data_IF_922440070948
#
_entry.id   IF_922440070948
#
_cell.length_a   1.000
_cell.length_b   1.000
_cell.length_c   1.000
_cell.angle_alpha   90.00
_cell.angle_beta   90.00
_cell.angle_gamma   90.00
#
_symmetry.space_group_name_H-M   'P 1'
#
loop_
_entity.id
_entity.type
_entity.pdbx_description
1 polymer ?
#
# COMPACT_ATOMS: atom_id res chain seq x y z
N UNK A 1 -3.86 -34.64 7.96
CA UNK A 1 -4.61 -33.84 7.13
C UNK A 1 -5.04 -32.90 7.78
N UNK A 2 -4.04 -31.65 7.93
CA UNK A 2 -4.51 -30.95 9.25
C UNK A 2 -6.05 -30.07 9.03
N UNK A 3 -6.63 -29.47 9.62
CA UNK A 3 -7.77 -29.16 9.94
C UNK A 3 -7.28 -27.69 10.16
N UNK A 4 -7.88 -26.65 9.53
CA UNK A 4 -7.95 -25.14 9.74
C UNK A 4 -9.65 -25.31 9.64
N UNK A 5 -10.01 -24.60 10.95
CA UNK A 5 -11.77 -24.00 11.36
C UNK A 5 -11.43 -22.55 10.57
N UNK A 6 -12.88 -22.55 10.54
CA UNK A 6 -13.67 -21.11 10.44
C UNK A 6 -13.04 -20.19 9.99
N UNK A 7 -13.55 -19.15 8.80
CA UNK A 7 -13.84 -18.23 9.34
C UNK A 7 -14.40 -17.43 7.79
N UNK A 8 -15.28 -16.79 7.70
CA UNK A 8 -15.58 -16.28 6.59
C UNK A 8 -14.51 -15.27 5.99
N UNK A 9 -14.45 -15.01 4.90
CA UNK A 9 -13.79 -13.29 4.92
C UNK A 9 -14.88 -12.62 3.82
N UNK A 10 -15.42 -11.67 4.74
CA UNK A 10 -15.64 -10.54 4.19
C UNK A 10 -14.59 -9.89 3.69
N UNK A 11 -13.34 -10.14 3.75
CA UNK A 11 -11.76 -9.98 3.97
C UNK A 11 -11.71 -8.75 2.36
N UNK A 12 -12.46 -8.74 1.24
CA UNK A 12 -11.64 -8.23 -0.02
C UNK A 12 -11.43 -6.85 0.29
N UNK A 13 -11.30 -6.36 1.71
CA UNK A 13 -11.50 -4.66 2.46
C UNK A 13 -10.04 -4.52 3.19
N UNK A 14 -10.21 -5.84 3.68
CA UNK A 14 -8.52 -6.06 4.92
C UNK A 14 -7.52 -5.82 4.79
N UNK A 15 -6.97 -5.86 3.37
CA UNK A 15 -5.53 -6.10 2.71
C UNK A 15 -5.12 -4.40 2.50
N UNK A 16 -6.06 -3.84 2.12
CA UNK A 16 -5.77 -1.91 1.83
C UNK A 16 -5.69 -1.15 3.44
N UNK A 17 -6.84 -1.65 3.69
CA UNK A 17 -7.40 -1.17 5.17
C UNK A 17 -5.91 -1.60 5.95
N UNK A 18 -5.68 -2.65 6.19
CA UNK A 18 -4.43 -2.81 7.05
C UNK A 18 -3.23 -2.35 6.78
N UNK A 19 -2.57 -2.62 5.56
CA UNK A 19 -1.65 -2.01 4.65
C UNK A 19 -1.81 -0.42 5.00
N UNK A 20 -2.41 0.52 4.91
CA UNK A 20 -2.32 1.79 5.54
C UNK A 20 -2.33 2.30 6.72
N UNK A 21 -3.02 0.90 8.04
CA UNK A 21 -2.25 0.85 9.06
C UNK A 21 -1.17 0.79 9.53
N UNK A 22 -0.49 0.23 8.99
CA UNK A 22 1.04 -0.23 9.31
C UNK A 22 1.85 0.41 8.73
N UNK A 23 1.84 1.83 7.79
CA UNK A 23 2.53 2.91 7.33
C UNK A 23 4.03 2.24 6.18
N UNK A 24 3.09 0.86 5.79
CA UNK A 24 4.13 0.80 4.50
C UNK A 24 3.34 0.62 3.16
N UNK A 25 3.72 1.11 1.97
CA UNK A 25 2.86 1.23 0.33
C UNK A 25 3.23 0.04 -0.64
N UNK A 26 1.63 -1.21 -0.46
CA UNK A 26 2.17 -1.88 -1.45
C UNK A 26 2.53 -1.84 -2.70
N UNK A 27 3.69 -1.93 -3.83
CA UNK A 27 3.75 -1.50 -5.36
C UNK A 27 2.85 -2.79 -5.69
N UNK A 28 2.74 -3.38 -4.93
CA UNK A 28 1.60 -4.34 -6.02
C UNK A 28 0.63 -4.69 -6.23
N UNK A 29 -0.46 -3.83 -5.34
CA UNK A 29 -1.28 -3.92 -4.85
C UNK A 29 -2.03 -2.48 -5.83
N UNK A 30 -2.36 -2.40 -6.88
CA UNK A 30 -2.94 -1.86 -8.09
C UNK A 30 -3.91 -0.73 -6.99
N UNK A 31 -4.91 -1.22 -6.42
CA UNK A 31 -5.72 -0.17 -5.83
C UNK A 31 -4.87 0.44 -4.94
N UNK A 32 -3.98 0.23 -3.96
CA UNK A 32 -3.32 1.15 -2.90
C UNK A 32 -2.26 1.59 -3.41
N UNK A 33 -1.50 1.95 -4.75
CA UNK A 33 -1.45 2.66 -5.67
C UNK A 33 -1.98 3.81 -5.92
N UNK A 34 -3.10 3.32 -6.63
CA UNK A 34 -4.07 4.02 -7.13
C UNK A 34 -4.31 5.36 -5.50
N UNK A 35 -5.03 4.67 -4.66
CA UNK A 35 -5.51 5.33 -4.08
C UNK A 35 -4.10 6.35 -3.28
N UNK A 36 -2.61 6.25 -2.94
CA UNK A 36 -1.76 6.84 -2.56
C UNK A 36 -1.15 7.68 -3.31
N UNK A 37 -1.81 7.40 -4.99
CA UNK A 37 -1.15 8.38 -6.19
C UNK A 37 -2.27 9.20 -6.51
N UNK A 38 -3.42 9.11 -5.89
CA UNK A 38 -4.63 10.41 -5.86
C UNK A 38 -4.19 11.61 -4.52
N UNK A 39 -3.74 10.42 -3.87
CA UNK A 39 -3.41 11.57 -2.27
C UNK A 39 -2.53 12.40 -2.37
N UNK A 40 -1.47 11.98 -2.82
CA UNK A 40 0.07 12.47 -3.79
C UNK A 40 -0.12 13.48 -4.61
N UNK A 41 -1.01 13.21 -5.29
CA UNK A 41 -0.99 14.04 -6.66
C UNK A 41 -0.05 14.00 -7.62
N UNK A 42 -0.19 12.66 -7.48
CA UNK A 42 1.04 12.00 -8.50
C UNK A 42 0.95 11.17 -9.49
N UNK A 43 1.57 10.77 -10.74
CA UNK A 43 1.02 9.72 -10.92
C UNK A 43 1.43 7.87 -10.50
N UNK A 44 0.78 7.00 -11.21
CA UNK A 44 0.69 5.50 -9.68
C UNK A 44 2.32 5.23 -10.50
N UNK A 45 2.88 4.93 -11.76
CA UNK A 45 4.27 4.98 -12.47
C UNK A 45 5.08 5.96 -11.44
N UNK A 46 5.01 7.30 -10.80
CA UNK A 46 5.63 7.60 -10.14
C UNK A 46 6.08 7.23 -8.89
N UNK A 47 5.10 7.27 -8.03
CA UNK A 47 4.57 6.93 -6.75
C UNK A 47 5.65 5.53 -6.76
N UNK A 48 5.12 3.90 -7.88
CA UNK A 48 6.06 2.75 -7.47
C UNK A 48 7.66 3.24 -7.90
N UNK A 49 8.21 4.26 -8.66
CA UNK A 49 9.34 4.51 -8.65
C UNK A 49 9.92 5.08 -7.15
N UNK A 50 8.98 5.71 -7.18
CA UNK A 50 9.95 6.63 -5.36
C UNK A 50 9.52 5.27 -4.09
N UNK A 51 8.74 4.47 -4.36
CA UNK A 51 8.37 3.57 -3.26
C UNK A 51 9.54 2.73 -3.87
N UNK A 52 10.20 2.00 -5.16
CA UNK A 52 11.82 1.89 -5.20
C UNK A 52 12.96 2.16 -4.46
N UNK A 53 12.68 3.07 -4.72
CA UNK A 53 13.62 4.53 -4.61
C UNK A 53 14.08 4.20 -2.83
N UNK A 54 13.24 4.78 -2.36
CA UNK A 54 13.48 4.53 -0.88
C UNK A 54 12.80 3.63 -0.31
N UNK A 55 12.14 2.37 -0.59
CA UNK A 55 11.02 1.28 0.25
C UNK A 55 10.18 1.76 0.33
N UNK A 56 9.04 0.59 0.70
CA UNK A 56 7.52 0.58 1.26
C UNK A 56 7.47 1.52 2.19
N UNK A 57 8.31 2.24 3.21
CA UNK A 57 7.65 3.00 4.14
C UNK A 57 7.11 4.10 3.92
N UNK A 58 5.89 4.34 4.09
CA UNK A 58 5.44 5.82 3.77
C UNK A 58 6.02 6.97 3.94
N UNK A 59 6.55 7.15 5.59
CA UNK A 59 7.02 8.21 5.86
C UNK A 59 8.12 8.54 5.14
N UNK A 60 8.61 7.59 4.59
CA UNK A 60 10.04 7.89 3.29
C UNK A 60 9.58 8.24 2.34
N UNK A 61 8.42 7.58 1.16
CA UNK A 61 8.02 7.94 0.23
C UNK A 61 7.50 9.69 0.15
N UNK A 62 6.73 9.65 1.49
CA UNK A 62 6.36 11.05 2.19
C UNK A 62 6.80 12.49 2.24
N UNK A 63 8.27 11.82 2.74
CA UNK A 63 9.46 12.69 2.44
C UNK A 63 10.48 12.73 1.41
N UNK A 64 10.32 12.03 0.46
CA UNK A 64 10.83 11.90 -0.55
C UNK A 64 10.19 13.25 -1.84
N UNK A 65 8.91 12.80 -1.46
CA UNK A 65 7.79 13.68 -1.96
C UNK A 65 6.88 15.28 -1.92
N UNK A 66 7.17 15.08 -0.83
CA UNK A 66 7.14 16.99 -0.37
C UNK A 66 8.73 17.80 -0.56
N UNK A 67 9.58 17.02 -0.88
CA UNK A 67 10.63 18.12 -1.64
C UNK A 67 10.41 18.48 -2.51
#
# INVERSE_FOLDING_TARGET
>A
MQAYANNNPVAASTTAATASRQGFINPHHVQEVRYWAEEFHISPARLIAVVREVGRNLYEVRKRLAL
#
